data_IF_710875761840
#
_entry.id   IF_710875761840
#
_cell.length_a   1.000
_cell.length_b   1.000
_cell.length_c   1.000
_cell.angle_alpha   90.00
_cell.angle_beta   90.00
_cell.angle_gamma   90.00
#
_symmetry.space_group_name_H-M   'P 1'
#
loop_
_entity.id
_entity.type
_entity.pdbx_description
1 polymer ?
#
# COMPACT_ATOMS: atom_id res chain seq x y z
N UNK A 1 15.19 -0.98 6.14
CA UNK A 1 13.93 -1.09 7.32
C UNK A 1 12.93 -0.24 6.86
N UNK A 2 11.76 -0.95 6.79
CA UNK A 2 10.52 -0.68 5.65
C UNK A 2 9.39 0.33 6.37
N UNK A 3 9.80 1.54 6.41
CA UNK A 3 8.97 2.51 6.86
C UNK A 3 7.73 3.02 5.85
N UNK A 4 6.46 2.29 6.94
CA UNK A 4 5.53 2.42 6.51
C UNK A 4 4.69 3.71 7.28
N UNK A 5 4.98 5.14 6.14
CA UNK A 5 4.13 6.01 6.59
C UNK A 5 2.99 6.03 5.35
N UNK A 6 1.99 5.87 6.82
CA UNK A 6 0.15 5.88 6.12
C UNK A 6 -0.02 7.13 6.60
N UNK A 7 -0.63 7.75 5.35
CA UNK A 7 -0.75 9.27 5.62
C UNK A 7 -2.72 9.21 4.49
N UNK A 8 -3.78 8.80 5.43
CA UNK A 8 -4.90 9.31 5.02
C UNK A 8 -5.08 11.09 4.77
N UNK A 9 -4.71 11.20 3.14
CA UNK A 9 -5.41 12.91 3.61
C UNK A 9 -6.90 12.80 3.24
N UNK A 10 -7.78 13.41 4.04
CA UNK A 10 -9.28 13.31 4.32
C UNK A 10 -9.80 14.05 2.53
N UNK A 11 -8.75 14.94 2.25
CA UNK A 11 -9.55 15.29 0.97
C UNK A 11 -9.55 15.54 -0.45
N UNK A 12 -8.71 14.54 -0.56
CA UNK A 12 -8.73 13.71 -1.25
C UNK A 12 -9.02 12.30 -1.45
N UNK A 13 -9.29 11.77 -2.24
CA UNK A 13 -9.50 9.83 -2.14
C UNK A 13 -8.34 9.59 -2.77
N UNK A 14 -7.22 10.02 -2.05
CA UNK A 14 -5.60 9.21 -1.84
C UNK A 14 -5.23 8.39 -0.95
N UNK A 15 -4.84 7.68 -1.41
CA UNK A 15 -3.64 6.90 -0.43
C UNK A 15 -2.20 7.03 -0.89
N UNK A 16 -1.07 7.31 -0.30
CA UNK A 16 0.11 6.89 -0.03
C UNK A 16 0.57 6.00 0.78
N UNK A 17 1.37 4.74 -0.37
CA UNK A 17 2.18 4.27 0.51
C UNK A 17 3.59 4.04 -0.06
N UNK A 18 4.55 4.44 1.10
CA UNK A 18 6.24 3.77 0.66
C UNK A 18 6.44 2.48 1.18
N UNK A 19 7.74 2.35 0.69
CA UNK A 19 8.03 1.18 1.39
C UNK A 19 9.78 1.11 0.62
N UNK A 20 10.55 0.54 1.39
CA UNK A 20 11.74 0.41 0.64
C UNK A 20 12.14 -0.83 0.14
N UNK A 21 12.84 -0.88 -1.02
CA UNK A 21 12.83 -2.64 -1.58
C UNK A 21 13.93 -3.36 -0.73
N UNK A 22 13.55 -4.65 -0.74
CA UNK A 22 14.31 -5.64 0.30
C UNK A 22 15.50 -5.63 -0.11
N UNK A 23 16.18 -5.06 -1.67
CA UNK A 23 17.66 -5.06 -1.94
C UNK A 23 17.84 -3.50 -0.84
N UNK A 24 17.55 -2.87 -0.60
CA UNK A 24 17.39 -1.58 0.43
C UNK A 24 18.28 -0.76 -0.64
N UNK A 25 17.95 -0.73 -1.98
CA UNK A 25 18.91 0.05 -3.15
C UNK A 25 17.53 1.13 -3.40
N UNK A 26 16.23 1.21 -3.39
CA UNK A 26 15.04 1.85 -4.10
C UNK A 26 14.21 1.76 -3.03
N UNK A 27 13.46 3.57 -2.91
CA UNK A 27 12.44 3.54 -2.41
C UNK A 27 11.13 3.74 -3.61
N UNK A 28 9.80 3.30 -3.05
CA UNK A 28 8.85 3.18 -3.80
C UNK A 28 7.93 3.87 -3.08
N UNK A 29 7.37 4.67 -4.00
CA UNK A 29 5.91 5.28 -3.22
C UNK A 29 4.45 4.91 -4.26
N UNK A 30 3.89 4.15 -3.80
CA UNK A 30 2.47 4.12 -4.22
C UNK A 30 1.66 5.11 -4.15
N UNK A 31 1.05 5.44 -5.14
CA UNK A 31 -0.57 6.65 -5.21
C UNK A 31 -1.32 6.12 -5.26
N UNK A 32 -2.50 5.64 -4.83
CA UNK A 32 -3.66 5.33 -5.24
C UNK A 32 -4.42 6.40 -5.26
N UNK A 33 -5.10 6.78 -6.40
CA UNK A 33 -6.45 7.80 -6.45
C UNK A 33 -7.93 6.93 -6.65
N UNK A 34 -8.43 7.79 -6.03
CA UNK A 34 -10.05 6.98 -6.51
C UNK A 34 -10.17 6.04 -5.86
N UNK A 35 -9.67 6.25 -4.22
CA UNK A 35 -9.78 5.01 -3.37
C UNK A 35 -10.82 4.76 -2.80
N UNK A 36 -12.21 3.97 -3.09
CA UNK A 36 -13.15 3.19 -3.44
C UNK A 36 -13.11 2.53 -1.43
N UNK A 37 -12.06 1.77 -1.41
CA UNK A 37 -11.88 1.41 -0.30
C UNK A 37 -10.92 0.90 0.54
N UNK A 38 -10.65 0.82 1.82
CA UNK A 38 -9.12 0.41 2.26
C UNK A 38 -9.44 -0.72 3.42
N UNK A 39 -9.07 -2.28 3.40
CA UNK A 39 -9.42 -2.74 4.12
C UNK A 39 -8.37 -3.26 5.06
N UNK A 40 -8.06 -3.39 6.51
CA UNK A 40 -7.11 -3.64 7.74
C UNK A 40 -7.85 -4.89 8.13
N UNK A 41 -6.63 -6.31 8.25
CA UNK A 41 -7.29 -8.23 8.56
C UNK A 41 -7.29 -7.88 10.09
N UNK A 42 -6.59 -6.91 10.89
CA UNK A 42 -6.53 -6.67 12.07
C UNK A 42 -6.65 -5.31 12.83
N UNK A 43 -7.60 -5.71 14.12
CA UNK A 43 -7.25 -4.56 15.06
C UNK A 43 -6.47 -3.67 15.54
N UNK A 44 -5.65 -3.74 15.16
CA UNK A 44 -3.81 -3.23 15.09
C UNK A 44 -3.79 -1.80 15.29
N UNK A 45 -3.89 -0.64 15.73
CA UNK A 45 -3.39 0.71 16.09
C UNK A 45 -2.04 0.51 15.91
N UNK A 46 -1.18 -0.63 15.87
CA UNK A 46 0.17 -0.12 16.07
C UNK A 46 0.76 -0.70 14.78
N UNK A 47 0.47 -0.15 13.73
CA UNK A 47 1.51 -0.51 12.35
C UNK A 47 2.37 -0.03 12.37
N UNK A 48 3.96 -0.47 12.92
CA UNK A 48 5.41 -0.35 12.49
C UNK A 48 6.04 -1.06 12.85
N UNK A 49 7.05 -1.18 11.86
CA UNK A 49 8.37 -2.01 11.70
C UNK A 49 7.50 -3.53 11.51
N UNK A 50 6.56 -3.89 10.51
CA UNK A 50 6.15 -5.44 9.85
C UNK A 50 7.38 -4.81 8.71
N UNK A 51 7.89 -6.27 8.34
CA UNK A 51 8.05 -6.23 6.79
C UNK A 51 7.10 -6.82 5.52
N UNK A 52 7.41 -6.23 4.41
CA UNK A 52 6.46 -6.67 3.33
C UNK A 52 6.81 -7.91 2.99
N UNK A 53 6.25 -8.86 2.72
CA UNK A 53 6.40 -10.24 2.23
C UNK A 53 6.06 -10.02 0.83
N UNK A 54 4.79 -9.59 0.46
CA UNK A 54 4.08 -10.01 -1.09
C UNK A 54 3.16 -8.77 -1.13
N UNK A 55 3.24 -8.07 -1.75
CA UNK A 55 2.13 -7.39 -3.51
C UNK A 55 1.80 -7.99 -4.09
N UNK A 56 0.07 -7.65 -4.23
CA UNK A 56 -0.27 -8.40 -5.41
C UNK A 56 -1.53 -7.31 -5.89
N UNK A 57 -1.28 -7.16 -7.26
CA UNK A 57 -2.31 -6.61 -8.07
C UNK A 57 -3.39 -7.46 -8.07
N UNK A 58 -4.62 -6.82 -8.74
CA UNK A 58 -5.45 -7.63 -9.63
C UNK A 58 -6.65 -6.91 -9.96
N UNK A 59 -7.10 -6.76 -11.23
CA UNK A 59 -8.22 -6.00 -11.68
C UNK A 59 -9.76 -6.83 -11.24
N UNK A 60 -10.72 -5.91 -11.08
CA UNK A 60 -11.96 -6.32 -10.32
C UNK A 60 -12.80 -6.37 -11.91
N UNK A 61 -13.89 -6.38 -11.43
CA UNK A 61 -15.21 -6.42 -12.82
C UNK A 61 -15.30 -4.57 -12.31
N UNK A 62 -16.01 -3.77 -13.74
CA UNK A 62 -16.30 -2.50 -13.84
C UNK A 62 -15.21 -1.97 -13.50
N UNK A 63 -13.94 -2.28 -14.30
CA UNK A 63 -12.08 -1.45 -14.08
C UNK A 63 -12.26 -0.88 -12.75
N UNK A 64 -12.28 -1.53 -11.56
CA UNK A 64 -12.28 -1.50 -10.36
C UNK A 64 -10.59 -2.00 -10.00
N UNK A 65 -9.59 -1.61 -9.69
CA UNK A 65 -8.23 -2.38 -9.25
C UNK A 65 -8.36 -2.64 -7.69
N UNK A 66 -7.27 -3.94 -7.35
CA UNK A 66 -7.13 -4.03 -5.82
C UNK A 66 -5.76 -4.17 -5.70
N UNK A 67 -4.92 -3.92 -4.57
CA UNK A 67 -3.69 -3.74 -4.23
C UNK A 67 -3.69 -4.71 -3.02
N UNK A 68 -3.16 -5.94 -2.78
CA UNK A 68 -2.98 -6.48 -1.56
C UNK A 68 -1.60 -6.57 -0.87
N UNK A 69 -0.96 -5.88 -0.06
CA UNK A 69 0.08 -6.14 0.71
C UNK A 69 -0.16 -6.83 1.81
N UNK A 70 0.61 -7.87 1.96
CA UNK A 70 0.59 -8.81 3.06
C UNK A 70 1.95 -8.80 3.96
N UNK A 71 1.81 -9.00 4.98
CA UNK A 71 3.14 -8.64 6.21
C UNK A 71 3.69 -9.42 6.18
N UNK A 72 4.78 -9.78 6.85
CA UNK A 72 6.13 -11.67 7.85
C UNK A 72 4.53 -11.69 9.21
N UNK A 73 3.78 -10.67 9.59
CA UNK A 73 3.32 -10.59 10.63
C UNK A 73 1.72 -11.99 10.16
N UNK A 74 1.79 -11.81 9.01
CA UNK A 74 0.45 -12.26 8.07
C UNK A 74 -0.96 -11.39 8.08
N UNK A 75 -0.33 -10.06 8.72
CA UNK A 75 -1.08 -8.70 8.38
C UNK A 75 -1.52 -8.25 6.90
N UNK A 76 -2.90 -8.30 6.42
CA UNK A 76 -3.30 -7.64 4.97
C UNK A 76 -3.83 -6.59 4.75
N UNK A 77 -3.23 -5.67 4.20
CA UNK A 77 -3.62 -4.26 3.97
C UNK A 77 -4.58 -5.03 2.30
N UNK A 78 -5.62 -4.49 2.05
CA UNK A 78 -6.25 -4.29 0.31
C UNK A 78 -6.94 -2.93 0.46
N UNK A 79 -6.82 -2.28 -0.23
CA UNK A 79 -6.72 -1.33 -1.30
C UNK A 79 -7.68 -1.12 -2.92
N UNK A 80 -8.64 -0.82 -2.64
CA UNK A 80 -9.50 -0.63 -3.79
C UNK A 80 -9.20 0.50 -4.47
N UNK A 81 -9.45 1.02 -5.47
CA UNK A 81 -8.99 2.12 -6.21
C UNK A 81 -9.31 2.05 -7.59
N UNK A 82 -9.16 3.15 -8.43
CA UNK A 82 -9.64 3.22 -9.90
C UNK A 82 -8.36 3.73 -10.48
N UNK A 83 -7.21 4.26 -9.81
CA UNK A 83 -5.77 4.47 -10.40
C UNK A 83 -4.65 4.83 -9.66
N UNK A 84 -3.85 4.15 -10.28
CA UNK A 84 -2.56 3.92 -9.08
C UNK A 84 -1.22 4.33 -10.40
N UNK A 85 -0.34 5.15 -9.17
CA UNK A 85 0.90 5.85 -10.13
C UNK A 85 2.27 5.50 -8.59
N UNK A 86 2.82 4.59 -9.46
CA UNK A 86 4.31 4.30 -8.95
C UNK A 86 5.65 5.22 -8.95
N UNK A 87 5.98 5.74 -8.31
CA UNK A 87 7.15 6.25 -8.38
C UNK A 87 8.35 5.51 -7.54
N UNK A 88 9.33 5.31 -8.53
CA UNK A 88 10.63 4.42 -8.15
C UNK A 88 11.78 5.49 -7.72
N UNK A 89 12.93 5.94 -6.69
CA UNK A 89 13.74 6.24 -6.52
C UNK A 89 15.32 5.71 -5.97
N UNK A 90 15.98 5.75 -6.71
CA UNK A 90 16.98 4.88 -5.88
C UNK A 90 17.54 6.00 -4.72
N UNK A 91 18.11 5.15 -3.71
CA UNK A 91 18.88 5.68 -2.23
C UNK A 91 19.95 5.91 -2.66
#
# INVERSE_FOLDING_TARGET
>A
MTEFKFAILKNEDRLTMKFLSPYRDRNFKFIFKNVLAIRFKTDDRGFKNDDLIIHQFSLKPKGVCEYDFIFASGRRISVKFKRLEIIEKFV
#
